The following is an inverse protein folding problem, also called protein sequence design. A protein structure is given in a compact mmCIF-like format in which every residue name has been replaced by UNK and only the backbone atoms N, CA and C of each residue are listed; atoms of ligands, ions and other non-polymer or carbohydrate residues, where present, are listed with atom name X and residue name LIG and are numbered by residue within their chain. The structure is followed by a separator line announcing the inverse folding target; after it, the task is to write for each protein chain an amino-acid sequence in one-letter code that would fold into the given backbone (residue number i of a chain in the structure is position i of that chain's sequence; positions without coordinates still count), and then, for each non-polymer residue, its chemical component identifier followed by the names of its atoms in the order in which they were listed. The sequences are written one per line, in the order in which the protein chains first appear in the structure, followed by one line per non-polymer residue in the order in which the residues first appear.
data_IF_323241006240
#
_entry.id   IF_323241006240
#
_cell.length_a   1.000
_cell.length_b   1.000
_cell.length_c   1.000
_cell.angle_alpha   90.00
_cell.angle_beta   90.00
_cell.angle_gamma   90.00
#
_symmetry.space_group_name_H-M   'P 1'
#
loop_
_entity.id
_entity.type
_entity.pdbx_description
1 polymer ?
#
# COMPACT_ATOMS: atom_id res chain seq x y z
N UNK A 1 25.22 44.05 -41.66
CA UNK A 1 24.61 42.97 -41.01
C UNK A 1 24.90 42.29 -39.72
N UNK A 2 24.09 42.59 -39.04
CA UNK A 2 24.42 42.45 -37.46
C UNK A 2 23.51 41.20 -37.22
N UNK A 3 24.68 39.80 -36.77
CA UNK A 3 24.03 38.81 -36.73
C UNK A 3 22.92 38.45 -35.28
N UNK A 4 21.65 38.04 -35.05
CA UNK A 4 20.99 38.00 -34.02
C UNK A 4 21.33 36.64 -33.17
N UNK A 5 21.71 36.86 -32.08
CA UNK A 5 22.34 35.86 -31.47
C UNK A 5 21.01 35.19 -31.01
N UNK A 6 21.32 34.05 -31.11
CA UNK A 6 19.46 33.24 -31.08
C UNK A 6 19.87 31.86 -29.47
N UNK A 7 20.57 32.00 -28.70
CA UNK A 7 20.53 31.28 -27.48
C UNK A 7 19.58 31.45 -26.70
N UNK A 8 18.45 33.33 -26.48
CA UNK A 8 17.39 33.23 -25.61
C UNK A 8 16.23 32.57 -26.17
N UNK A 9 15.53 32.41 -27.74
CA UNK A 9 14.97 31.84 -28.13
C UNK A 9 14.64 30.33 -27.65
N UNK A 10 15.67 29.75 -27.85
CA UNK A 10 15.56 28.25 -27.93
C UNK A 10 15.70 28.00 -25.90
N UNK A 11 16.21 28.76 -25.33
CA UNK A 11 15.67 28.41 -23.52
C UNK A 11 14.55 28.93 -23.34
N UNK A 12 13.56 29.94 -24.18
CA UNK A 12 11.96 29.84 -24.00
C UNK A 12 11.32 28.69 -24.46
N UNK A 13 11.64 28.06 -25.78
CA UNK A 13 10.99 26.99 -26.23
C UNK A 13 11.24 25.79 -25.23
N UNK A 14 12.14 25.72 -24.70
CA UNK A 14 12.63 24.24 -23.63
C UNK A 14 11.44 24.88 -22.41
N UNK A 15 11.58 26.03 -21.93
CA UNK A 15 11.12 26.63 -20.72
C UNK A 15 9.24 25.92 -21.09
N UNK A 16 8.81 26.25 -21.99
CA UNK A 16 7.13 26.32 -23.05
C UNK A 16 7.02 24.42 -22.51
N UNK A 17 7.95 23.56 -23.28
CA UNK A 17 7.73 22.52 -23.21
C UNK A 17 7.99 21.86 -22.13
N UNK A 18 8.25 22.05 -20.89
CA UNK A 18 8.40 22.12 -19.56
C UNK A 18 7.17 22.18 -18.78
N UNK A 19 6.39 23.21 -19.17
CA UNK A 19 5.41 23.40 -18.69
C UNK A 19 3.92 22.67 -19.27
N UNK A 20 3.97 22.01 -20.21
CA UNK A 20 2.91 20.92 -21.21
C UNK A 20 3.54 19.84 -20.22
N UNK A 21 3.62 19.75 -19.30
CA UNK A 21 3.35 18.48 -18.88
C UNK A 21 1.90 17.79 -19.28
N UNK A 22 1.90 16.49 -19.90
CA UNK A 22 0.63 16.23 -20.13
C UNK A 22 -0.27 15.82 -18.96
N UNK A 23 -1.23 16.60 -19.14
CA UNK A 23 -2.71 16.33 -18.20
C UNK A 23 -2.80 14.90 -18.43
N UNK A 24 -2.70 14.13 -17.17
CA UNK A 24 -2.68 13.07 -17.17
C UNK A 24 -4.08 12.93 -17.76
N UNK A 25 -4.65 11.86 -18.63
CA UNK A 25 -6.19 11.60 -19.21
C UNK A 25 -6.49 10.88 -17.68
N UNK A 26 -7.76 11.28 -17.49
CA UNK A 26 -8.60 11.20 -16.69
C UNK A 26 -8.76 9.43 -16.86
N UNK A 27 -8.63 8.77 -15.80
CA UNK A 27 -8.71 7.11 -15.87
C UNK A 27 -10.02 6.78 -16.53
N UNK A 28 -10.04 5.65 -17.22
CA UNK A 28 -11.68 5.73 -18.03
C UNK A 28 -12.09 4.67 -16.54
N UNK A 29 -13.42 4.32 -16.96
CA UNK A 29 -14.38 3.53 -15.69
C UNK A 29 -14.51 2.81 -16.84
N UNK A 30 -14.14 1.23 -16.36
CA UNK A 30 -14.60 0.25 -16.76
C UNK A 30 -16.45 -0.11 -16.56
N UNK A 31 -17.18 -0.41 -17.49
CA UNK A 31 -18.27 -0.69 -17.15
C UNK A 31 -18.44 -2.22 -17.04
N UNK A 32 -19.43 -2.40 -16.15
CA UNK A 32 -20.12 -3.95 -15.65
C UNK A 32 -21.24 -4.14 -15.14
N UNK A 33 -21.61 -5.87 -15.50
CA UNK A 33 -23.20 -5.82 -14.99
C UNK A 33 -23.09 -5.91 -13.15
N UNK A 34 -23.76 -5.01 -12.84
CA UNK A 34 -23.53 -4.88 -11.16
C UNK A 34 -25.01 -5.99 -10.33
N UNK A 35 -25.52 -6.50 -11.39
CA UNK A 35 -26.65 -6.81 -10.94
C UNK A 35 -26.12 -8.23 -10.33
N UNK A 36 -26.77 -7.93 -8.88
CA UNK A 36 -26.75 -9.69 -7.71
C UNK A 36 -27.36 -10.55 -8.26
N UNK A 37 -26.75 -11.76 -8.26
CA UNK A 37 -27.01 -13.00 -8.81
C UNK A 37 -27.88 -13.85 -7.70
N UNK A 38 -29.74 -13.69 -7.88
CA UNK A 38 -30.29 -14.52 -7.00
C UNK A 38 -29.92 -15.14 -5.97
N UNK A 39 -28.97 -16.44 -6.07
CA UNK A 39 -28.35 -16.65 -5.13
C UNK A 39 -27.30 -15.96 -3.96
N UNK A 40 -27.22 -14.98 -4.42
CA UNK A 40 -26.04 -14.48 -3.66
C UNK A 40 -26.57 -13.16 -2.73
N UNK A 41 -27.95 -13.15 -3.05
CA UNK A 41 -29.36 -11.66 -2.98
C UNK A 41 -29.06 -11.22 -0.53
N UNK A 42 -28.86 -12.90 -0.30
CA UNK A 42 -29.06 -12.79 0.96
C UNK A 42 -27.69 -12.64 1.50
N UNK A 43 -26.89 -13.02 1.05
CA UNK A 43 -25.14 -12.64 1.25
C UNK A 43 -24.56 -11.34 1.23
N UNK A 44 -25.18 -10.41 0.23
CA UNK A 44 -24.77 -9.45 -0.15
C UNK A 44 -25.73 -8.50 1.15
N UNK A 45 -26.95 -9.04 1.21
CA UNK A 45 -27.73 -7.91 2.20
C UNK A 45 -26.97 -7.95 3.61
N UNK A 46 -26.41 -9.28 3.82
CA UNK A 46 -26.01 -9.76 5.49
C UNK A 46 -24.54 -8.24 5.26
N UNK A 47 -23.85 -8.51 4.61
CA UNK A 47 -21.91 -7.85 4.13
C UNK A 47 -22.66 -6.38 4.52
N UNK A 48 -24.03 -5.77 3.61
CA UNK A 48 -24.53 -4.19 3.45
C UNK A 48 -24.91 -4.21 4.94
N UNK A 49 -25.46 -4.84 5.73
CA UNK A 49 -25.72 -4.65 7.17
C UNK A 49 -24.63 -4.67 8.13
N UNK A 50 -23.89 -5.27 8.21
CA UNK A 50 -22.73 -5.42 9.12
C UNK A 50 -21.79 -4.16 8.43
N UNK A 51 -21.83 -3.53 7.35
CA UNK A 51 -20.69 -2.22 7.18
C UNK A 51 -21.84 -0.77 7.74
N UNK A 52 -23.14 -0.84 7.14
CA UNK A 52 -24.25 -0.27 7.36
C UNK A 52 -23.80 -0.23 9.32
N UNK A 53 -23.55 -0.82 10.11
CA UNK A 53 -23.77 -1.26 11.63
C UNK A 53 -22.57 -0.55 12.19
N UNK A 54 -21.20 -1.04 11.07
CA UNK A 54 -19.91 0.09 11.13
C UNK A 54 -19.99 1.16 11.30
N UNK A 55 -20.47 2.00 9.87
CA UNK A 55 -20.78 3.17 9.95
C UNK A 55 -21.60 4.00 10.92
N UNK A 56 -22.62 3.33 11.46
CA UNK A 56 -23.27 3.83 12.40
C UNK A 56 -22.48 3.77 13.78
N UNK A 57 -21.47 2.83 13.79
CA UNK A 57 -20.61 2.95 14.97
C UNK A 57 -19.18 4.04 15.41
N UNK A 58 -18.99 4.47 14.05
CA UNK A 58 -18.11 5.50 13.85
C UNK A 58 -18.81 6.96 14.23
N UNK A 59 -19.72 6.93 13.71
CA UNK A 59 -20.42 8.55 14.07
C UNK A 59 -20.61 9.22 13.04
N UNK A 60 -20.63 10.59 12.99
CA UNK A 60 -20.55 11.40 11.96
C UNK A 60 -18.97 11.89 11.45
N UNK A 61 -18.74 11.92 10.83
CA UNK A 61 -17.61 12.40 10.04
C UNK A 61 -16.83 13.59 11.07
N UNK A 62 -15.96 13.61 11.38
CA UNK A 62 -14.96 14.25 12.09
C UNK A 62 -14.25 15.31 11.28
N UNK A 63 -13.85 16.16 11.21
CA UNK A 63 -13.09 17.16 10.35
C UNK A 63 -11.40 17.03 10.95
N UNK A 64 -11.16 15.75 10.79
CA UNK A 64 -9.58 15.03 10.99
C UNK A 64 -8.60 15.92 10.47
N UNK A 65 -7.84 16.71 11.09
CA UNK A 65 -6.48 16.76 10.11
C UNK A 65 -5.64 16.13 10.25
N UNK A 66 -6.17 14.66 10.80
CA UNK A 66 -4.71 13.52 10.77
C UNK A 66 -5.01 12.82 9.18
N UNK A 67 -4.33 13.34 8.31
CA UNK A 67 -3.67 12.66 6.76
C UNK A 67 -2.52 10.99 7.60
N UNK A 68 -3.39 10.27 6.53
CA UNK A 68 -2.96 8.97 6.83
C UNK A 68 -2.26 8.71 5.44
N UNK A 69 -1.35 7.67 5.17
CA UNK A 69 -0.53 7.03 3.65
C UNK A 69 -2.03 6.38 3.01
N UNK A 70 -2.55 6.63 2.09
CA UNK A 70 -3.24 5.05 1.26
C UNK A 70 -2.49 4.88 0.82
N UNK A 71 -2.00 3.20 0.86
CA UNK A 71 -1.22 2.21 -0.15
C UNK A 71 -2.48 1.18 -0.75
N UNK A 72 -1.37 0.02 -0.65
CA UNK A 72 -2.03 -1.04 -1.46
C UNK A 72 -0.94 -1.88 -1.16
N UNK A 73 -1.18 -3.57 -0.87
CA UNK A 73 -0.33 -4.42 -1.53
C UNK A 73 -0.01 -4.35 -2.44
N UNK A 74 1.95 -4.54 -3.45
CA UNK A 74 2.16 -4.87 -4.54
C UNK A 74 2.81 -6.09 -4.82
N UNK A 75 1.74 -6.70 -5.30
CA UNK A 75 1.53 -8.00 -5.57
C UNK A 75 2.41 -8.74 -6.16
N UNK A 76 3.13 -8.02 -7.40
CA UNK A 76 4.15 -8.32 -8.51
C UNK A 76 5.14 -8.70 -7.09
N UNK A 77 5.28 -7.92 -6.37
CA UNK A 77 6.66 -7.90 -5.66
C UNK A 77 6.37 -9.04 -4.04
N UNK A 78 5.17 -9.47 -4.05
CA UNK A 78 5.07 -10.63 -2.63
C UNK A 78 5.78 -11.60 -2.83
N UNK A 79 6.84 -11.65 -1.78
CA UNK A 79 7.52 -12.65 -1.47
C UNK A 79 7.00 -14.34 -1.82
N UNK A 80 5.67 -14.53 -1.89
CA UNK A 80 5.46 -15.78 -1.95
C UNK A 80 5.60 -16.36 -2.82
N UNK A 81 4.93 -15.53 -4.13
CA UNK A 81 5.41 -15.83 -5.87
C UNK A 81 6.64 -16.16 -6.15
N UNK A 82 7.81 -16.48 -5.36
CA UNK A 82 9.16 -16.90 -5.10
C UNK A 82 9.66 -16.93 -5.73
N UNK A 83 10.23 -18.02 -7.01
CA UNK A 83 10.96 -17.40 -8.39
C UNK A 83 10.76 -16.79 -9.79
N UNK A 84 8.90 -16.75 -9.70
CA UNK A 84 8.58 -15.27 -10.36
C UNK A 84 9.43 -14.31 -9.83
N UNK A 85 9.56 -13.87 -9.06
CA UNK A 85 10.00 -12.43 -8.64
C UNK A 85 11.41 -12.46 -8.93
N UNK A 86 11.90 -13.51 -9.42
CA UNK A 86 13.45 -13.22 -10.62
C UNK A 86 13.42 -13.49 -12.15
N UNK A 87 12.00 -13.35 -12.22
CA UNK A 87 12.09 -13.51 -14.13
C UNK A 87 12.53 -11.68 -14.36
N UNK A 88 13.28 -11.84 -16.05
CA UNK A 88 13.61 -10.77 -16.60
C UNK A 88 12.75 -9.75 -16.33
N UNK A 89 11.40 -9.92 -16.48
CA UNK A 89 10.39 -9.22 -16.71
C UNK A 89 9.52 -8.65 -15.64
N UNK A 90 9.89 -9.06 -14.29
CA UNK A 90 8.90 -8.62 -13.26
C UNK A 90 9.05 -7.31 -12.74
N UNK A 91 10.95 -6.77 -12.69
CA UNK A 91 10.96 -5.66 -12.10
C UNK A 91 10.08 -3.90 -13.15
N UNK A 92 9.96 -5.17 -14.33
CA UNK A 92 9.18 -3.63 -15.11
C UNK A 92 7.89 -4.22 -14.97
N UNK A 93 7.04 -5.13 -15.17
CA UNK A 93 5.60 -4.90 -14.07
C UNK A 93 5.89 -4.21 -12.91
N UNK A 94 6.61 -4.49 -11.77
CA UNK A 94 6.79 -3.69 -10.72
C UNK A 94 6.65 -1.76 -11.25
N UNK A 95 7.18 -1.71 -11.56
CA UNK A 95 7.46 -0.67 -11.86
C UNK A 95 6.04 0.11 -12.79
N UNK A 96 5.31 -0.65 -13.42
CA UNK A 96 4.18 -0.23 -14.03
C UNK A 96 3.09 0.02 -13.08
N UNK A 97 3.10 -1.43 -12.23
CA UNK A 97 2.09 -0.74 -10.71
C UNK A 97 2.32 0.08 -10.11
N UNK A 98 3.75 0.48 -9.58
CA UNK A 98 4.32 1.95 -9.31
C UNK A 98 3.61 2.94 -9.87
N UNK A 99 3.67 3.10 -10.85
CA UNK A 99 3.32 4.28 -12.14
C UNK A 99 1.84 4.42 -11.86
N UNK A 100 1.22 3.34 -11.83
CA UNK A 100 -0.24 3.82 -12.16
C UNK A 100 -0.86 3.59 -10.60
N UNK A 101 -0.23 3.36 -9.29
CA UNK A 101 -0.99 3.24 -8.26
C UNK A 101 -0.48 4.71 -7.82
N UNK A 102 0.57 5.80 -8.33
CA UNK A 102 1.26 6.99 -8.38
C UNK A 102 0.19 7.76 -8.76
N UNK A 103 0.03 7.49 -10.10
CA UNK A 103 -1.17 8.08 -10.68
C UNK A 103 -2.50 8.40 -10.49
N UNK A 104 -2.77 7.33 -9.56
CA UNK A 104 -4.42 7.20 -8.94
C UNK A 104 -4.07 7.54 -7.38
N UNK A 105 -3.37 8.39 -6.59
CA UNK A 105 -2.66 9.03 -5.32
C UNK A 105 -2.76 8.02 -4.39
N UNK A 106 -2.13 6.83 -4.53
CA UNK A 106 -1.75 6.07 -3.33
C UNK A 106 0.09 6.39 -3.42
N UNK A 107 0.28 6.48 -2.23
CA UNK A 107 1.63 7.15 -1.71
C UNK A 107 2.49 6.22 -0.52
N UNK A 108 1.64 4.84 -0.75
CA UNK A 108 2.89 3.85 -0.23
C UNK A 108 2.20 2.50 -0.71
N UNK A 109 3.23 1.53 -0.06
CA UNK A 109 2.89 0.01 -0.63
C UNK A 109 3.62 -0.47 0.49
N UNK A 110 2.71 -2.01 0.49
CA UNK A 110 3.18 -3.10 1.22
C UNK A 110 4.16 -4.54 0.34
N UNK A 111 5.28 -4.67 1.30
CA UNK A 111 5.36 -6.23 0.41
C UNK A 111 5.80 -7.25 1.22
N UNK A 112 4.96 -8.41 1.36
CA UNK A 112 5.33 -9.54 1.67
C UNK A 112 6.79 -9.78 1.42
N UNK A 113 8.09 -10.30 2.65
CA UNK A 113 9.38 -10.71 2.68
C UNK A 113 8.87 -11.75 3.99
N UNK A 114 8.33 -12.89 3.68
CA UNK A 114 7.88 -13.43 5.09
C UNK A 114 9.30 -14.29 4.66
N UNK A 115 9.82 -15.14 6.07
CA UNK A 115 10.78 -15.75 6.94
C UNK A 115 10.09 -17.35 5.72
N UNK A 116 11.37 -18.08 5.44
CA UNK A 116 12.72 -17.88 5.19
C UNK A 116 13.62 -17.04 4.14
N UNK A 117 12.45 -16.23 3.47
CA UNK A 117 13.21 -16.05 2.00
C UNK A 117 14.69 -15.12 2.06
N UNK A 118 14.78 -14.35 2.84
CA UNK A 118 16.32 -14.06 2.84
C UNK A 118 17.29 -14.91 4.11
N UNK A 119 16.99 -15.83 4.73
CA UNK A 119 17.60 -16.45 5.27
C UNK A 119 18.82 -17.18 4.50
N UNK A 120 20.00 -16.83 4.54
CA UNK A 120 21.44 -17.29 3.73
C UNK A 120 21.49 -18.85 3.63
N UNK A 121 20.63 -19.49 4.08
CA UNK A 121 20.91 -21.21 3.69
C UNK A 121 19.41 -21.50 3.03
N UNK A 122 18.20 -20.16 2.68
CA UNK A 122 17.43 -20.62 1.71
C UNK A 122 18.29 -20.51 0.59
N UNK A 123 17.47 -21.33 -0.86
CA UNK A 123 17.49 -20.93 -1.77
C UNK A 123 17.72 -19.38 -2.73
N UNK A 124 18.38 -19.16 -3.28
CA UNK A 124 18.32 -17.87 -3.71
C UNK A 124 17.97 -16.70 -3.20
N UNK A 125 18.17 -16.58 -1.60
CA UNK A 125 17.99 -15.19 -0.52
C UNK A 125 18.72 -14.37 -1.21
N UNK A 126 20.15 -14.21 -1.40
CA UNK A 126 21.10 -13.20 -1.74
C UNK A 126 20.43 -12.42 -3.61
N UNK A 127 19.70 -12.96 -4.03
CA UNK A 127 19.09 -12.50 -5.90
C UNK A 127 17.88 -11.94 -4.86
N UNK A 128 17.28 -12.92 -3.94
CA UNK A 128 15.95 -12.53 -3.48
C UNK A 128 16.19 -10.54 -2.78
N UNK A 129 17.28 -10.76 -2.13
CA UNK A 129 17.53 -9.42 -1.41
C UNK A 129 17.66 -8.15 -2.27
N UNK A 130 18.38 -8.62 -3.12
CA UNK A 130 19.16 -7.89 -4.42
C UNK A 130 17.81 -7.19 -5.35
N UNK A 131 16.50 -8.04 -5.07
CA UNK A 131 15.72 -7.49 -5.76
C UNK A 131 14.43 -6.25 -4.87
N UNK A 132 14.53 -7.09 -3.78
CA UNK A 132 13.70 -6.50 -2.96
C UNK A 132 14.60 -4.85 -2.79
N UNK A 133 15.22 -4.67 -2.83
CA UNK A 133 16.54 -3.48 -2.54
C UNK A 133 16.20 -2.84 -3.54
N UNK A 134 16.11 -3.39 -4.98
CA UNK A 134 15.33 -2.38 -6.39
C UNK A 134 14.08 -1.82 -6.62
N UNK A 135 13.11 -3.38 -5.77
CA UNK A 135 11.91 -2.71 -5.44
C UNK A 135 11.56 -1.66 -4.48
N UNK A 136 12.31 -1.51 -3.39
CA UNK A 136 12.12 -0.31 -2.31
C UNK A 136 12.58 1.02 -2.63
N UNK A 137 13.66 0.87 -3.58
CA UNK A 137 14.43 1.89 -4.28
C UNK A 137 13.42 2.43 -5.46
N UNK A 138 12.93 1.48 -6.17
CA UNK A 138 11.65 2.18 -7.06
C UNK A 138 10.78 2.92 -6.99
N UNK A 139 10.24 2.18 -5.13
CA UNK A 139 9.15 2.95 -4.71
C UNK A 139 9.59 4.35 -3.73
N UNK A 140 11.03 4.48 -3.36
CA UNK A 140 10.95 5.60 -2.54
C UNK A 140 11.69 6.69 -3.99
N UNK A 141 11.90 6.36 -5.04
CA UNK A 141 12.06 7.01 -5.90
C UNK A 141 10.80 7.98 -6.44
N UNK A 142 9.92 6.80 -6.55
CA UNK A 142 8.35 8.01 -6.65
C UNK A 142 7.63 8.89 -5.51
N UNK A 143 8.43 9.06 -4.06
CA UNK A 143 7.88 9.29 -2.79
C UNK A 143 7.38 8.51 -1.91
N UNK A 144 6.38 7.89 -2.40
CA UNK A 144 6.04 6.37 -1.66
C UNK A 144 6.94 6.03 -0.53
N UNK A 145 5.66 6.01 0.43
CA UNK A 145 6.08 4.70 1.68
C UNK A 145 6.26 3.41 1.37
N UNK A 146 7.24 2.36 1.99
CA UNK A 146 7.17 1.11 2.20
C UNK A 146 6.98 0.84 2.96
N UNK A 147 6.31 -0.53 3.72
CA UNK A 147 5.84 -1.23 4.26
C UNK A 147 6.24 -2.68 4.24
N UNK A 148 6.94 -3.00 5.18
CA UNK A 148 7.62 -4.68 4.55
C UNK A 148 7.05 -5.69 5.84
N UNK A 149 6.04 -6.14 5.39
CA UNK A 149 5.46 -7.65 6.35
C UNK A 149 6.50 -8.78 6.71
N UNK A 150 7.27 -8.90 7.26
CA UNK A 150 8.15 -10.29 7.71
C UNK A 150 7.60 -11.03 8.39
N UNK A 151 6.46 -11.71 7.77
CA UNK A 151 5.99 -12.57 8.58
C UNK A 151 6.38 -13.94 7.88
N UNK A 152 5.79 -15.01 8.75
CA UNK A 152 5.92 -16.35 7.39
C UNK A 152 5.83 -16.42 6.66
N UNK A 153 6.68 -17.13 6.21
CA UNK A 153 6.68 -17.75 4.31
C UNK A 153 5.39 -18.40 3.79
N UNK A 154 4.66 -18.48 3.25
CA UNK A 154 3.47 -19.66 2.53
C UNK A 154 3.95 -21.05 1.82
N UNK A 155 4.84 -21.39 2.26
CA UNK A 155 5.38 -22.28 1.79
C UNK A 155 4.63 -23.58 2.03
N UNK A 156 5.17 -24.20 1.27
CA UNK A 156 4.13 -25.73 1.55
C UNK A 156 2.52 -25.46 1.02
N UNK A 157 1.85 -24.35 0.55
CA UNK A 157 0.73 -24.11 0.25
C UNK A 157 0.64 -24.00 -1.11
N UNK A 158 -0.85 -23.88 -1.58
CA UNK A 158 -1.53 -23.49 -2.67
C UNK A 158 -1.17 -22.69 -3.31
N UNK A 159 -0.72 -21.18 -1.99
CA UNK A 159 -0.23 -19.60 -2.40
C UNK A 159 1.14 -19.40 -2.80
N UNK A 160 2.10 -20.08 -2.76
CA UNK A 160 3.24 -20.25 -3.10
C UNK A 160 3.90 -21.53 -3.46
N UNK A 161 4.76 -21.63 -4.54
CA UNK A 161 5.80 -22.56 -5.36
C UNK A 161 6.53 -22.46 -3.87
N UNK A 162 7.17 -22.43 -3.31
CA UNK A 162 8.62 -22.36 -2.35
C UNK A 162 7.94 -23.21 -1.20
N UNK A 163 9.39 -24.19 -0.93
CA UNK A 163 8.84 -25.37 -0.06
C UNK A 163 9.82 -25.28 1.15
N UNK A 164 9.31 -25.35 2.65
CA UNK A 164 10.53 -25.12 3.76
C UNK A 164 10.25 -26.53 4.24
N UNK A 165 11.12 -27.02 5.50
CA UNK A 165 10.74 -28.22 6.53
C UNK A 165 10.83 -27.69 7.70
N UNK A 166 10.21 -26.72 7.68
CA UNK A 166 9.60 -26.20 9.08
C UNK A 166 9.83 -27.38 10.30
N UNK A 167 9.71 -28.50 10.10
CA UNK A 167 9.91 -29.48 11.38
C UNK A 167 11.35 -29.65 12.10
N UNK A 168 12.62 -29.83 10.91
CA UNK A 168 13.74 -29.43 11.20
C UNK A 168 14.06 -28.16 11.73
N UNK A 169 13.40 -27.25 12.45
CA UNK A 169 13.83 -25.86 12.74
C UNK A 169 13.35 -25.77 14.44
N UNK A 170 13.91 -25.57 15.17
CA UNK A 170 13.79 -25.66 16.48
C UNK A 170 12.80 -24.11 16.83
N UNK A 171 12.37 -24.35 17.74
CA UNK A 171 11.22 -22.49 17.71
C UNK A 171 12.49 -21.82 18.18
N UNK A 172 13.44 -21.77 19.12
CA UNK A 172 14.45 -20.52 19.64
C UNK A 172 15.38 -20.70 18.05
N UNK A 173 15.28 -21.28 17.20
CA UNK A 173 16.49 -21.34 16.34
C UNK A 173 15.66 -20.21 15.26
N UNK A 174 14.27 -20.58 14.90
CA UNK A 174 13.62 -20.10 14.54
C UNK A 174 13.23 -18.33 14.42
N UNK A 175 13.02 -18.13 16.02
CA UNK A 175 13.19 -16.60 16.44
C UNK A 175 14.65 -15.77 16.21
N UNK A 176 15.44 -16.41 16.43
CA UNK A 176 16.98 -16.24 16.00
C UNK A 176 16.78 -15.89 14.50
N UNK A 177 16.68 -16.60 13.83
CA UNK A 177 16.91 -16.61 12.75
C UNK A 177 16.17 -15.35 11.78
N UNK A 178 14.72 -15.23 12.36
CA UNK A 178 13.92 -14.17 11.48
C UNK A 178 14.21 -12.90 12.02
N UNK A 179 14.58 -12.90 13.54
CA UNK A 179 15.45 -11.33 14.13
C UNK A 179 16.73 -11.11 13.02
N UNK A 180 17.21 -12.12 12.25
CA UNK A 180 18.23 -11.49 11.85
C UNK A 180 17.87 -11.28 10.31
N UNK A 181 16.46 -12.19 9.69
CA UNK A 181 16.44 -11.65 8.30
C UNK A 181 15.87 -10.57 8.74
N UNK A 182 14.99 -9.81 10.06
CA UNK A 182 14.30 -8.35 10.04
C UNK A 182 16.04 -7.33 10.23
N UNK A 183 16.82 -7.93 10.55
CA UNK A 183 17.57 -6.88 11.02
C UNK A 183 18.54 -7.05 9.76
N UNK A 184 18.36 -7.80 8.87
CA UNK A 184 18.84 -7.56 7.17
C UNK A 184 18.60 -6.53 6.55
N UNK A 185 16.70 -7.22 6.73
CA UNK A 185 15.90 -6.16 5.86
C UNK A 185 16.16 -4.38 6.33
N UNK A 186 15.90 -4.43 7.38
CA UNK A 186 16.51 -2.96 7.96
C UNK A 186 17.89 -2.07 7.14
N UNK A 187 18.88 -3.26 7.69
CA UNK A 187 20.33 -2.48 7.31
C UNK A 187 20.22 -2.65 6.04
N UNK A 188 19.72 -3.33 5.07
CA UNK A 188 19.96 -3.38 3.71
C UNK A 188 18.76 -2.74 2.21
N UNK A 189 17.81 -3.35 2.98
CA UNK A 189 16.49 -3.11 2.07
C UNK A 189 16.06 -1.56 2.22
N UNK A 190 15.93 -0.96 4.09
CA UNK A 190 15.81 0.33 4.70
C UNK A 190 14.63 0.58 4.24
N UNK A 191 13.32 0.02 5.02
CA UNK A 191 11.84 0.31 4.55
C UNK A 191 11.60 1.13 5.78
N UNK A 192 10.53 2.00 5.04
CA UNK A 192 9.64 3.09 5.88
C UNK A 192 9.44 2.24 7.22
N UNK A 193 8.60 0.83 7.13
CA UNK A 193 8.04 0.35 8.63
C UNK A 193 8.55 -0.99 7.91
N UNK A 194 8.40 -1.62 9.53
CA UNK A 194 8.79 -3.11 9.51
C UNK A 194 7.92 -3.79 10.33
N UNK A 195 7.16 -4.60 9.58
CA UNK A 195 5.86 -5.41 10.31
C UNK A 195 6.15 -6.98 10.92
N UNK A 196 6.33 -6.40 12.41
CA UNK A 196 7.10 -7.95 12.66
C UNK A 196 5.94 -9.62 13.33
N UNK A 197 4.86 -9.07 12.58
CA UNK A 197 3.54 -9.90 12.94
C UNK A 197 2.29 -9.19 13.45
N UNK A 198 1.15 -10.00 12.42
CA UNK A 198 -0.37 -9.47 12.71
C UNK A 198 -0.53 -11.26 13.21
N UNK A 199 -0.50 -11.77 12.06
CA UNK A 199 -1.38 -13.05 12.19
C UNK A 199 -0.62 -14.28 13.22
N UNK A 200 -0.91 -14.17 14.25
CA UNK A 200 -0.39 -15.40 15.00
C UNK A 200 -0.76 -16.71 15.11
N UNK A 201 -2.02 -16.96 14.45
CA UNK A 201 -2.97 -18.36 14.07
C UNK A 201 -2.20 -18.47 12.90
N UNK A 202 -1.94 -17.81 11.47
CA UNK A 202 -1.25 -18.46 10.35
C UNK A 202 0.49 -18.54 10.88
N UNK A 203 1.03 -18.38 11.32
CA UNK A 203 1.97 -18.08 12.39
C UNK A 203 2.31 -19.64 12.57
N UNK A 204 1.58 -19.91 13.64
CA UNK A 204 1.36 -20.67 14.33
C UNK A 204 1.15 -22.04 13.04
N UNK A 205 0.47 -22.36 12.49
CA UNK A 205 -0.24 -23.28 11.79
C UNK A 205 0.84 -23.33 10.41
N UNK A 206 1.72 -22.74 9.93
CA UNK A 206 2.04 -22.85 8.86
C UNK A 206 4.06 -23.30 9.00
N UNK A 207 4.27 -23.05 10.73
CA UNK A 207 5.15 -23.45 11.33
C UNK A 207 5.36 -24.57 12.26
N UNK A 208 4.07 -24.80 12.61
CA UNK A 208 3.76 -25.99 13.22
C UNK A 208 4.04 -25.33 15.23
N UNK A 209 4.52 -24.52 15.63
CA UNK A 209 5.03 -23.74 16.89
C UNK A 209 3.27 -22.88 17.26
N UNK A 210 2.81 -23.99 17.57
CA UNK A 210 1.57 -23.83 18.48
C UNK A 210 1.17 -22.74 19.91
N UNK A 211 2.61 -22.49 20.08
CA UNK A 211 2.57 -21.64 21.19
C UNK A 211 2.29 -20.12 20.63
N UNK A 212 2.87 -19.90 19.27
CA UNK A 212 2.43 -18.20 18.95
C UNK A 212 0.59 -18.14 18.79
N UNK A 213 -0.03 -19.20 18.68
CA UNK A 213 -1.04 -19.52 18.89
C UNK A 213 -2.16 -19.04 20.09
N UNK A 214 -1.08 -18.33 20.88
CA UNK A 214 -2.04 -17.71 22.27
C UNK A 214 -1.33 -16.07 22.50
N UNK A 215 -2.29 -15.80 23.49
CA UNK A 215 -1.88 -14.02 23.67
C UNK A 215 -0.49 -14.22 24.60
N UNK A 216 -0.74 -15.01 25.42
CA UNK A 216 1.17 -14.97 25.68
C UNK A 216 2.40 -15.53 24.93
N UNK A 217 2.25 -16.38 24.08
CA UNK A 217 3.20 -16.74 23.33
C UNK A 217 3.14 -15.77 22.25
N UNK A 218 2.44 -15.35 21.48
CA UNK A 218 2.85 -14.09 20.85
C UNK A 218 3.09 -12.92 21.47
N UNK A 219 3.08 -12.46 22.33
CA UNK A 219 3.38 -11.34 23.15
C UNK A 219 5.16 -12.19 23.47
N UNK A 220 5.33 -13.20 23.79
CA UNK A 220 6.42 -13.38 24.59
C UNK A 220 7.30 -13.17 23.02
N UNK A 221 6.70 -13.55 22.03
CA UNK A 221 7.31 -13.75 20.34
C UNK A 221 8.09 -12.43 19.97
N UNK A 222 6.37 -11.02 20.17
CA UNK A 222 6.83 -10.00 19.36
C UNK A 222 8.09 -9.38 20.47
N UNK A 223 8.17 -9.60 22.13
CA UNK A 223 9.09 -8.91 22.51
C UNK A 223 10.59 -9.31 22.86
N UNK A 224 10.39 -10.58 21.83
CA UNK A 224 11.94 -10.97 21.88
C UNK A 224 12.34 -10.76 20.41
N UNK A 225 11.25 -10.14 19.58
CA UNK A 225 11.99 -9.15 18.14
C UNK A 225 12.16 -7.99 18.61
N UNK A 226 11.61 -7.35 19.23
CA UNK A 226 11.56 -5.82 19.53
C UNK A 226 12.58 -5.78 20.09
N UNK A 227 13.28 -6.33 21.22
CA UNK A 227 14.21 -6.65 22.05
C UNK A 227 15.54 -6.62 21.67
N UNK A 228 15.45 -7.21 19.98
CA UNK A 228 16.49 -7.48 19.55
C UNK A 228 17.34 -7.34 18.79
N UNK A 229 16.15 -5.86 17.70
CA UNK A 229 16.39 -4.82 16.46
C UNK A 229 16.78 -3.68 17.23
N UNK A 230 18.03 -3.55 15.91
CA UNK A 230 18.47 -2.25 16.07
C UNK A 230 17.62 -1.26 14.90
N UNK A 231 16.87 -0.85 15.10
CA UNK A 231 15.73 -0.45 13.94
C UNK A 231 16.12 1.02 13.22
N UNK A 232 17.33 1.67 13.27
CA UNK A 232 17.83 2.84 12.89
C UNK A 232 16.30 3.97 12.36
N UNK A 233 16.25 4.48 11.40
CA UNK A 233 15.16 5.09 11.31
C UNK A 233 13.76 4.48 10.78
N UNK A 234 13.83 2.95 10.84
CA UNK A 234 12.58 2.21 10.37
C UNK A 234 11.92 1.93 11.65
N UNK A 235 10.55 2.45 11.45
CA UNK A 235 9.35 1.98 12.38
C UNK A 235 9.06 0.57 12.29
N UNK A 236 9.32 0.38 13.65
CA UNK A 236 8.57 -1.74 13.87
C UNK A 236 7.11 -1.16 14.21
N UNK A 237 6.58 -2.54 13.49
CA UNK A 237 5.31 -2.21 13.35
C UNK A 237 4.58 -3.72 14.26
N UNK A 238 3.64 -4.24 14.76
CA UNK A 238 2.91 -5.41 15.32
C UNK A 238 1.73 -5.21 15.67
N UNK A 239 1.12 -6.65 15.69
CA UNK A 239 -0.50 -6.25 15.91
C UNK A 239 -0.74 -7.87 15.81
N UNK A 240 -2.13 -7.52 15.66
CA UNK A 240 -3.14 -9.14 16.11
C UNK A 240 -4.70 -8.70 14.26
N UNK A 241 -4.75 -9.91 14.01
CA UNK A 241 -5.96 -9.84 13.05
C UNK A 241 -6.97 -9.64 13.75
N UNK A 242 -7.96 -8.88 13.10
CA UNK A 242 -9.65 -8.70 13.67
C UNK A 242 -9.87 -9.57 14.63
N UNK A 243 -9.53 -10.93 13.82
CA UNK A 243 -10.09 -12.16 14.25
C UNK A 243 -9.94 -12.66 15.30
N UNK A 244 -8.35 -12.58 15.72
CA UNK A 244 -7.88 -12.97 17.10
C UNK A 244 -8.18 -12.39 18.55
N UNK A 245 -8.82 -11.17 18.13
CA UNK A 245 -9.37 -9.88 19.16
C UNK A 245 -8.19 -9.26 20.19
N UNK A 246 -8.56 -8.53 20.90
CA UNK A 246 -7.37 -7.78 21.64
C UNK A 246 -6.60 -8.27 22.71
N UNK A 247 -6.59 -9.24 23.24
CA UNK A 247 -6.07 -10.06 23.76
C UNK A 247 -4.35 -10.71 23.12
N UNK A 248 -4.13 -10.56 22.10
CA UNK A 248 -3.14 -10.62 21.29
C UNK A 248 -2.22 -9.61 20.80
N UNK A 249 -3.02 -8.45 21.12
CA UNK A 249 -2.18 -7.39 21.22
C UNK A 249 -2.11 -6.41 22.58
N UNK A 250 -2.79 -6.55 23.45
CA UNK A 250 -2.74 -6.26 24.75
C UNK A 250 -1.22 -6.05 25.64
N UNK A 251 -0.62 -7.15 25.59
CA UNK A 251 0.46 -7.77 26.01
C UNK A 251 1.56 -6.84 25.80
N UNK A 252 1.69 -6.14 24.20
CA UNK A 252 2.94 -5.66 24.13
C UNK A 252 2.48 -3.78 22.96
N UNK A 253 1.31 -3.72 23.25
CA UNK A 253 1.12 -2.28 22.34
C UNK A 253 1.27 -1.34 23.40
N UNK A 254 1.55 -1.01 24.31
CA UNK A 254 2.21 -0.12 25.11
C UNK A 254 3.94 -0.34 25.27
N UNK A 255 4.48 -1.49 24.62
CA UNK A 255 6.11 -1.46 24.70
C UNK A 255 6.06 0.40 23.83
N UNK A 256 7.37 0.72 24.06
CA UNK A 256 7.99 2.02 24.11
C UNK A 256 8.80 1.37 22.75
N UNK A 257 9.46 0.54 22.75
CA UNK A 257 10.18 0.08 21.63
C UNK A 257 9.31 -0.25 19.89
N UNK A 258 7.90 -0.51 20.19
CA UNK A 258 6.99 -0.35 19.41
C UNK A 258 6.57 0.63 18.84
N UNK A 259 6.85 1.55 17.32
CA UNK A 259 6.33 2.63 17.38
C UNK A 259 4.93 2.59 16.73
N UNK A 260 4.49 1.44 16.79
CA UNK A 260 3.14 1.33 16.04
C UNK A 260 2.33 0.45 15.65
N UNK A 261 1.14 0.23 16.56
CA UNK A 261 0.15 -0.93 16.31
C UNK A 261 -0.49 -1.12 14.51
N UNK A 262 -0.28 -2.70 14.02
CA UNK A 262 -0.97 -2.84 13.00
C UNK A 262 -2.19 -4.04 12.98
N UNK A 263 -2.91 -4.04 12.40
CA UNK A 263 -3.88 -5.45 12.18
C UNK A 263 -4.26 -5.43 10.80
N UNK A 264 -4.64 -6.52 10.12
CA UNK A 264 -5.15 -7.28 9.04
C UNK A 264 -6.75 -6.91 9.47
N UNK A 265 -7.22 -6.61 8.43
CA UNK A 265 -9.03 -6.28 8.78
C UNK A 265 -9.67 -7.40 7.08
N UNK A 266 -10.28 -8.26 8.00
CA UNK A 266 -11.25 -9.01 7.28
C UNK A 266 -12.23 -9.56 7.65
N UNK A 267 -13.39 -8.62 7.29
CA UNK A 267 -14.83 -8.56 8.31
C UNK A 267 -15.88 -9.49 7.97
N UNK A 268 -15.13 -10.73 7.55
CA UNK A 268 -16.01 -12.12 7.31
C UNK A 268 -17.53 -11.95 8.21
N UNK A 269 -17.17 -11.53 9.56
CA UNK A 269 -17.66 -11.32 10.85
C UNK A 269 -18.43 -9.75 11.01
N UNK A 270 -19.45 -9.34 11.70
CA UNK A 270 -19.64 -7.84 12.08
C UNK A 270 -19.01 -7.62 13.03
N UNK A 271 -18.82 -8.73 13.87
CA UNK A 271 -17.65 -8.75 15.12
C UNK A 271 -16.36 -8.27 15.11
N UNK A 272 -15.52 -8.87 13.77
CA UNK A 272 -13.98 -7.89 13.61
C UNK A 272 -14.21 -6.92 13.33
N UNK A 273 -15.09 -6.22 12.85
CA UNK A 273 -15.23 -4.63 12.77
C UNK A 273 -15.76 -3.92 14.24
N UNK A 274 -16.08 -5.02 15.05
CA UNK A 274 -16.14 -4.11 16.53
C UNK A 274 -14.84 -4.22 17.42
N UNK A 275 -13.88 -5.34 16.54
CA UNK A 275 -12.79 -5.49 17.40
C UNK A 275 -11.80 -4.33 16.75
N UNK A 276 -11.96 -4.40 15.50
CA UNK A 276 -11.22 -3.00 14.59
C UNK A 276 -11.13 -1.50 15.95
N UNK A 277 -12.31 -1.23 16.12
CA UNK A 277 -12.87 -0.15 16.88
C UNK A 277 -11.89 -0.41 18.31
N UNK A 278 -12.25 -1.46 18.61
CA UNK A 278 -11.04 -1.88 19.67
C UNK A 278 -9.79 -1.52 20.19
N UNK A 279 -9.17 -2.02 18.99
CA UNK A 279 -7.99 -1.85 18.64
C UNK A 279 -7.52 0.05 18.20
N UNK A 280 -8.50 0.40 17.27
CA UNK A 280 -8.10 2.19 17.58
C UNK A 280 -8.44 2.64 18.77
N UNK A 281 -9.12 1.93 19.55
CA UNK A 281 -9.13 2.68 21.48
C UNK A 281 -8.01 2.52 21.52
N UNK A 282 -7.50 1.50 21.94
CA UNK A 282 -6.26 0.42 22.12
C UNK A 282 -4.88 1.45 21.36
N UNK A 283 -4.65 1.46 20.29
CA UNK A 283 -4.20 2.76 19.84
C UNK A 283 -4.34 4.12 20.20
N UNK A 284 -5.54 4.80 20.34
CA UNK A 284 -5.25 6.26 21.39
C UNK A 284 -5.16 6.22 22.52
N UNK A 285 -5.85 5.46 23.73
CA UNK A 285 -5.17 5.01 24.77
C UNK A 285 -3.15 4.60 25.02
N UNK A 286 -2.91 3.83 24.47
CA UNK A 286 -1.46 3.89 24.25
C UNK A 286 -0.26 4.91 23.25
N UNK A 287 -1.34 5.85 22.92
CA UNK A 287 -0.51 7.05 22.42
C UNK A 287 0.07 6.54 20.84
N UNK A 288 -0.02 5.19 20.34
CA UNK A 288 0.30 4.90 19.28
C UNK A 288 -0.74 5.43 17.95
N UNK A 289 0.36 4.88 16.77
CA UNK A 289 -0.55 5.09 15.30
C UNK A 289 -0.87 3.94 15.18
N UNK A 290 -2.04 3.48 14.47
CA UNK A 290 -2.52 2.40 13.87
C UNK A 290 -2.56 2.24 12.33
N UNK A 291 -1.49 0.81 12.01
CA UNK A 291 -1.44 0.37 10.80
C UNK A 291 -2.45 -0.57 10.24
N UNK A 292 -2.87 -0.22 9.28
CA UNK A 292 -4.47 -1.51 8.56
C UNK A 292 -2.99 -1.69 7.08
N UNK A 293 -2.49 -2.93 7.10
CA UNK A 293 -1.09 -3.31 6.55
C UNK A 293 -1.94 -4.26 5.44
N UNK A 294 -3.16 -5.37 6.01
CA UNK A 294 -4.00 -5.75 4.75
C UNK A 294 -5.33 -5.91 4.96
N UNK A 295 -6.16 -5.46 4.28
CA UNK A 295 -7.68 -5.06 4.84
C UNK A 295 -8.50 -5.56 3.10
N UNK A 296 -9.64 -6.80 3.26
CA UNK A 296 -10.34 -6.50 1.94
C UNK A 296 -11.62 -7.39 2.71
N UNK A 297 -12.89 -6.84 2.10
CA UNK A 297 -14.46 -7.43 2.38
C UNK A 297 -14.17 -8.68 1.60
N UNK A 298 -14.14 -9.85 2.54
CA UNK A 298 -14.49 -11.05 1.98
C UNK A 298 -15.74 -11.64 1.81
N UNK A 299 -16.22 -12.43 0.90
CA UNK A 299 -17.30 -12.30 0.27
C UNK A 299 -18.33 -13.81 1.05
N UNK A 300 -17.62 -14.36 2.23
CA UNK A 300 -18.46 -15.38 2.62
C UNK A 300 -18.48 -15.24 3.99
N UNK A 301 -20.27 -15.40 3.90
CA UNK A 301 -20.98 -15.39 5.54
C UNK A 301 -20.15 -16.92 6.05
N UNK A 302 -19.88 -16.85 7.51
CA UNK A 302 -20.33 -17.75 8.41
C UNK A 302 -21.81 -18.18 8.52
N UNK A 303 -21.80 -19.86 8.11
CA UNK A 303 -20.81 -20.81 8.62
C UNK A 303 -20.41 -21.24 7.95
N UNK A 304 -20.55 -20.89 6.14
CA UNK A 304 -20.11 -21.91 5.06
C UNK A 304 -18.43 -21.79 4.81
N UNK A 305 -17.79 -21.13 5.80
CA UNK A 305 -16.18 -21.18 5.50
C UNK A 305 -15.75 -21.98 6.26
N UNK A 306 -16.42 -22.86 7.10
CA UNK A 306 -15.30 -23.83 8.25
C UNK A 306 -14.38 -23.20 8.64
N UNK A 307 -13.73 -21.76 8.93
CA UNK A 307 -13.05 -20.81 9.47
C UNK A 307 -13.09 -21.21 11.47
N UNK A 308 -12.21 -21.92 11.67
CA UNK A 308 -11.79 -22.28 12.94
C UNK A 308 -10.60 -21.71 13.38
N UNK A 309 -10.94 -20.45 13.37
CA UNK A 309 -9.16 -19.66 13.54
C UNK A 309 -8.25 -19.41 13.13
N UNK A 310 -7.97 -20.05 11.73
CA UNK A 310 -6.99 -20.39 11.49
C UNK A 310 -6.93 -19.89 10.17
N UNK A 311 -6.28 -18.40 10.10
CA UNK A 311 -6.08 -17.52 9.02
C UNK A 311 -6.28 -18.01 7.90
N UNK A 312 -5.87 -19.37 7.01
CA UNK A 312 -5.35 -19.76 6.15
C UNK A 312 -7.22 -20.39 5.45
N UNK A 313 -7.52 -19.44 4.65
CA UNK A 313 -9.03 -19.68 4.31
C UNK A 313 -8.42 -20.84 3.05
N UNK A 314 -9.11 -21.87 2.51
CA UNK A 314 -9.13 -22.19 0.96
C UNK A 314 -9.74 -21.05 0.04
N UNK A 315 -9.20 -21.44 -1.03
CA UNK A 315 -9.29 -20.59 -2.66
C UNK A 315 -10.88 -20.54 -2.28
N UNK A 316 -11.64 -21.54 -1.76
CA UNK A 316 -13.43 -21.00 -1.68
C UNK A 316 -13.68 -20.01 -0.94
N UNK A 317 -12.90 -18.97 -0.36
CA UNK A 317 -13.08 -18.18 0.52
C UNK A 317 -13.10 -16.65 -0.20
N UNK A 318 -11.66 -16.71 -1.18
CA UNK A 318 -11.65 -15.60 -2.45
C UNK A 318 -12.23 -15.95 -3.80
N UNK A 319 -12.75 -16.88 -3.82
CA UNK A 319 -13.36 -17.11 -5.17
C UNK A 319 -14.72 -16.19 -5.39
N UNK A 320 -15.08 -15.77 -4.91
CA UNK A 320 -16.33 -15.16 -5.36
C UNK A 320 -15.95 -13.63 -5.31
N UNK A 321 -14.41 -13.24 -4.66
CA UNK A 321 -14.52 -11.59 -4.82
C UNK A 321 -13.84 -11.19 -6.24
N UNK A 322 -13.86 -11.83 -6.94
CA UNK A 322 -13.24 -11.75 -8.65
C UNK A 322 -14.68 -11.07 -9.35
N UNK A 323 -16.20 -11.34 -8.86
CA UNK A 323 -17.16 -10.93 -9.68
C UNK A 323 -17.54 -9.34 -9.02
N UNK A 324 -17.75 -8.68 -10.40
CA UNK A 324 -18.35 -7.40 -10.47
C UNK A 324 -19.71 -6.73 -9.46
N UNK A 325 -20.28 -7.68 -9.65
CA UNK A 325 -22.02 -7.27 -8.48
C UNK A 325 -20.95 -7.28 -6.97
N UNK A 326 -19.81 -7.55 -6.96
CA UNK A 326 -19.44 -7.02 -5.23
C UNK A 326 -18.55 -5.53 -5.35
N UNK A 327 -18.48 -5.00 -6.66
CA UNK A 327 -17.50 -3.41 -6.58
C UNK A 327 -18.27 -2.60 -5.07
N UNK A 328 -19.94 -2.42 -5.49
CA UNK A 328 -20.49 -1.46 -4.57
C UNK A 328 -20.14 -1.76 -3.29
N UNK A 329 -19.93 -3.14 -2.48
CA UNK A 329 -19.60 -3.54 -1.35
C UNK A 329 -17.92 -3.35 -1.26
N UNK A 330 -16.93 -3.47 -2.03
CA UNK A 330 -15.81 -3.48 -2.02
C UNK A 330 -15.42 -1.35 -1.61
N UNK A 331 -16.10 -1.00 -2.57
CA UNK A 331 -16.28 0.21 -2.44
C UNK A 331 -16.60 0.80 -0.99
N UNK A 332 -17.98 0.64 -0.39
CA UNK A 332 -18.44 1.04 0.97
C UNK A 332 -17.29 0.63 1.90
N UNK A 333 -17.03 -0.57 1.75
CA UNK A 333 -15.93 -1.28 2.81
C UNK A 333 -14.87 -0.23 2.98
N UNK A 334 -14.37 0.23 1.58
CA UNK A 334 -13.17 1.03 1.59
C UNK A 334 -13.21 2.39 2.42
N UNK A 335 -14.17 3.19 2.20
CA UNK A 335 -14.69 4.47 2.10
C UNK A 335 -15.40 4.07 3.79
N UNK A 336 -15.24 3.28 4.00
CA UNK A 336 -15.34 3.31 5.93
C UNK A 336 -14.50 3.15 6.57
N UNK A 337 -13.46 2.30 6.10
CA UNK A 337 -11.72 2.08 6.68
C UNK A 337 -10.83 3.46 6.32
N UNK A 338 -11.48 4.80 5.41
CA UNK A 338 -11.05 5.87 5.18
C UNK A 338 -12.22 6.42 6.39
N UNK A 339 -12.91 6.86 7.07
CA UNK A 339 -13.85 7.05 8.06
C UNK A 339 -13.08 6.71 8.88
N UNK A 340 -12.92 5.32 9.45
CA UNK A 340 -12.13 4.82 10.65
C UNK A 340 -10.93 5.92 10.58
N UNK A 341 -10.08 5.66 9.61
CA UNK A 341 -8.96 6.54 10.02
C UNK A 341 -8.96 7.67 10.19
N UNK A 342 -10.18 8.71 10.03
CA UNK A 342 -10.52 10.11 10.01
C UNK A 342 -11.29 10.08 11.74
N UNK A 343 -11.57 9.33 12.24
CA UNK A 343 -11.78 8.74 13.88
C UNK A 343 -10.69 8.35 14.49
N UNK A 344 -9.75 7.46 14.26
CA UNK A 344 -8.68 6.89 15.05
C UNK A 344 -7.53 7.76 14.09
N UNK A 345 -6.33 6.83 15.22
CA UNK A 345 -4.61 7.75 14.97
C UNK A 345 -4.03 6.58 13.40
N UNK A 346 -5.06 6.44 12.53
CA UNK A 346 -4.37 5.86 11.47
C UNK A 346 -3.27 6.33 10.70
N UNK A 347 -2.17 5.59 10.54
CA UNK A 347 -1.14 6.05 10.07
C UNK A 347 -1.02 6.00 8.45
N UNK A 348 -1.16 4.17 8.60
CA UNK A 348 -1.33 3.62 6.94
C UNK A 348 -2.60 2.52 7.03
N UNK A 349 -2.84 2.23 5.64
CA UNK A 349 -4.13 1.92 5.14
C UNK A 349 -3.73 1.23 3.97
N UNK A 350 -3.61 -0.31 3.39
CA UNK A 350 -3.17 -0.75 2.51
C UNK A 350 -4.45 -1.84 2.02
N UNK A 351 -4.96 -1.95 1.47
CA UNK A 351 -6.00 -2.75 0.94
C UNK A 351 -5.28 -4.37 0.51
N UNK A 352 -5.40 -5.18 0.64
CA UNK A 352 -5.71 -6.27 0.39
C UNK A 352 -6.06 -6.78 -1.45
N UNK A 353 -5.31 -7.16 -1.99
CA UNK A 353 -5.34 -7.58 -3.80
C UNK A 353 -6.04 -6.21 -4.86
N UNK A 354 -4.89 -5.50 -5.15
CA UNK A 354 -4.79 -4.44 -6.44
C UNK A 354 -5.23 -4.55 -6.87
N UNK A 355 -5.77 -5.83 -7.31
CA UNK A 355 -6.76 -6.61 -9.12
C UNK A 355 -7.91 -6.18 -9.40
N UNK A 356 -8.54 -5.78 -8.07
CA UNK A 356 -10.48 -5.11 -7.82
C UNK A 356 -9.91 -3.89 -8.01
N UNK A 357 -8.75 -3.09 -8.14
CA UNK A 357 -9.04 -1.63 -8.73
C UNK A 357 -8.96 -1.57 -10.24
N UNK A 358 -7.91 -2.78 -10.74
CA UNK A 358 -8.28 -2.72 -12.20
C UNK A 358 -9.29 -3.81 -13.24
N UNK A 359 -9.44 -4.78 -12.50
CA UNK A 359 -10.54 -5.72 -13.33
C UNK A 359 -11.22 -6.24 -11.70
N UNK A 360 -12.62 -6.87 -12.86
CA UNK A 360 -13.52 -7.82 -11.86
C UNK A 360 -13.90 -8.86 -13.31
N UNK A 361 -14.51 -9.97 -13.02
CA UNK A 361 -15.70 -10.78 -13.97
C UNK A 361 -16.62 -10.15 -13.88
N UNK A 362 -17.48 -10.10 -14.95
CA UNK A 362 -19.07 -9.93 -15.24
C UNK A 362 -19.12 -11.71 -14.90
N UNK A 363 -20.43 -11.72 -13.84
CA UNK A 363 -21.12 -13.19 -12.85
C UNK A 363 -21.44 -13.88 -14.01
N UNK A 364 -21.76 -14.71 -14.35
CA UNK A 364 -22.36 -15.80 -15.24
C UNK A 364 -22.51 -17.12 -14.61
N UNK A 365 -23.28 -17.99 -14.74
CA UNK A 365 -23.37 -19.32 -14.17
C UNK A 365 -22.45 -20.53 -14.62
N UNK A 366 -21.88 -20.13 -15.50
CA UNK A 366 -20.69 -21.18 -15.87
C UNK A 366 -19.20 -20.55 -15.01
N UNK A 367 -18.96 -19.00 -15.22
CA UNK A 367 -17.90 -18.88 -13.72
C UNK A 367 -17.95 -18.91 -12.16
N UNK A 368 -19.79 -19.02 -12.02
CA UNK A 368 -19.87 -19.11 -10.48
C UNK A 368 -19.08 -20.21 -10.38
N UNK A 369 -19.11 -21.77 -11.27
CA UNK A 369 -18.77 -23.08 -11.03
C UNK A 369 -17.09 -23.00 -10.94
N UNK A 370 -16.65 -22.19 -11.17
CA UNK A 370 -15.21 -22.17 -11.88
C UNK A 370 -14.36 -22.42 -10.40
N UNK A 371 -13.04 -23.16 -10.24
CA UNK A 371 -12.26 -22.81 -8.92
C UNK A 371 -11.96 -21.71 -8.87
N UNK A 372 -11.36 -20.47 -8.01
CA UNK A 372 -10.44 -20.02 -7.93
C UNK A 372 -9.15 -19.98 -8.46
N UNK A 373 -8.93 -20.32 -8.72
CA UNK A 373 -7.83 -20.26 -9.52
C UNK A 373 -7.80 -20.47 -11.39
N UNK A 374 -9.06 -21.05 -11.65
CA UNK A 374 -8.99 -20.72 -13.26
C UNK A 374 -9.58 -19.20 -13.09
N UNK A 375 -10.55 -18.65 -11.93
CA UNK A 375 -10.78 -17.54 -12.19
C UNK A 375 -9.76 -16.53 -12.52
N UNK A 376 -8.58 -17.13 -11.58
CA UNK A 376 -7.46 -15.46 -11.68
C UNK A 376 -7.12 -15.98 -12.60
N UNK A 377 -6.91 -16.94 -13.26
CA UNK A 377 -6.18 -16.93 -14.95
C UNK A 377 -6.96 -15.68 -16.04
N UNK A 378 -8.15 -15.73 -15.80
CA UNK A 378 -9.31 -14.65 -16.58
C UNK A 378 -8.40 -13.23 -15.67
N UNK A 379 -8.72 -13.33 -14.43
CA UNK A 379 -8.41 -12.28 -13.74
C UNK A 379 -7.52 -11.08 -13.88
N UNK A 380 -6.44 -11.92 -13.89
CA UNK A 380 -5.16 -11.27 -13.80
C UNK A 380 -4.32 -10.37 -14.59
N UNK A 381 -4.54 -11.52 -16.21
CA UNK A 381 -4.15 -10.39 -17.49
C UNK A 381 -5.05 -9.63 -17.73
N UNK A 382 -6.37 -9.30 -17.62
CA UNK A 382 -7.36 -8.02 -17.71
C UNK A 382 -6.93 -7.25 -17.24
N UNK A 383 -6.61 -7.29 -15.53
CA UNK A 383 -5.94 -6.12 -14.78
C UNK A 383 -4.66 -5.99 -15.03
N UNK A 384 -3.98 -6.87 -15.96
CA UNK A 384 -2.44 -6.24 -16.40
C UNK A 384 -2.76 -4.91 -17.73
N UNK A 385 -4.08 -5.52 -18.54
CA UNK A 385 -4.46 -4.89 -19.48
C UNK A 385 -4.44 -3.64 -19.31
N UNK A 386 -5.62 -3.29 -17.99
CA UNK A 386 -6.32 -2.12 -17.90
C UNK A 386 -5.24 -1.41 -17.22
N UNK A 387 -4.08 -1.63 -16.32
CA UNK A 387 -3.27 -1.18 -16.17
C UNK A 387 -2.76 -0.59 -16.64
N UNK A 388 -2.24 -0.64 -18.30
CA UNK A 388 -1.66 -0.74 -19.30
C UNK A 388 -2.35 0.59 -19.87
N UNK A 389 -3.59 0.39 -19.80
CA UNK A 389 -4.69 1.14 -20.28
C UNK A 389 -4.91 2.69 -19.64
N UNK A 390 -4.46 2.53 -18.32
CA UNK A 390 -5.09 3.51 -17.19
C UNK A 390 -6.42 3.35 -16.84
N UNK A 391 -7.09 1.85 -16.73
CA UNK A 391 -8.45 1.91 -17.07
C UNK A 391 -8.80 1.37 -15.83
N UNK A 392 -9.97 2.06 -14.55
CA UNK A 392 -10.60 1.91 -13.14
C UNK A 392 -11.49 0.84 -13.38
N UNK A 393 -11.66 -0.08 -12.18
CA UNK A 393 -13.49 -0.47 -11.98
C UNK A 393 -13.64 0.80 -11.27
N UNK A 394 -14.87 0.65 -10.64
CA UNK A 394 -15.62 1.54 -10.05
C UNK A 394 -15.21 1.44 -8.56
N UNK A 395 -14.40 0.04 -7.97
CA UNK A 395 -13.89 0.28 -6.83
C UNK A 395 -12.48 1.06 -7.01
N UNK A 396 -11.79 0.85 -7.72
CA UNK A 396 -10.32 1.56 -8.25
C UNK A 396 -10.57 2.51 -8.29
N UNK A 397 -11.84 3.52 -8.62
CA UNK A 397 -12.02 4.75 -9.12
C UNK A 397 -12.66 5.36 -7.71
N UNK A 398 -13.23 4.60 -6.65
CA UNK A 398 -13.01 4.91 -5.53
C UNK A 398 -12.29 5.43 -4.61
N UNK A 399 -11.38 4.23 -4.52
CA UNK A 399 -9.89 3.89 -4.32
C UNK A 399 -9.25 5.67 -4.25
N UNK A 400 -8.76 5.83 -5.55
CA UNK A 400 -8.28 6.39 -6.05
C UNK A 400 -8.58 7.87 -6.09
N UNK A 401 -10.29 8.37 -5.68
CA UNK A 401 -10.69 9.42 -5.25
C UNK A 401 -10.62 9.72 -3.82
N UNK A 402 -11.02 8.97 -3.04
CA UNK A 402 -10.02 9.08 -1.64
C UNK A 402 -8.71 9.30 -1.08
N UNK A 403 -7.59 8.71 -2.05
CA UNK A 403 -6.62 8.42 -1.86
C UNK A 403 -5.87 10.03 -2.19
N UNK A 404 -6.35 10.68 -3.67
CA UNK A 404 -6.66 12.23 -3.67
C UNK A 404 -7.15 13.27 -3.13
N UNK A 405 -8.20 12.60 -2.55
CA UNK A 405 -8.80 13.70 -1.33
C UNK A 405 -8.02 14.01 -0.32
N UNK A 406 -6.90 13.09 0.31
CA UNK A 406 -6.25 12.47 1.44
C UNK A 406 -4.70 13.70 0.91
N UNK A 407 -4.07 13.86 0.00
CA UNK A 407 -3.27 14.89 -0.77
C UNK A 407 -3.95 16.13 -0.05
N UNK A 408 -2.79 17.07 0.75
CA UNK A 408 -2.94 18.43 0.59
C UNK A 408 -3.27 18.64 -0.87
N UNK A 409 -4.33 19.49 -1.64
CA UNK A 409 -3.65 19.94 -3.06
C UNK A 409 -2.77 21.13 -2.37
N UNK A 410 -1.96 21.27 -2.95
CA UNK A 410 -0.87 22.69 -2.66
C UNK A 410 -1.69 23.31 -3.61
N UNK A 411 -2.31 24.19 -2.87
CA UNK A 411 -3.44 25.52 -3.06
C UNK A 411 -2.45 26.59 -4.58
N UNK A 412 -2.98 25.68 -5.28
CA UNK A 412 -2.54 26.34 -6.87
C UNK A 412 -3.29 27.24 -6.56
N UNK A 413 -3.02 28.47 -5.75
CA UNK A 413 -3.24 29.71 -5.94
C UNK A 413 -3.48 29.68 -7.41
N UNK A 414 -4.67 30.37 -7.49
CA UNK A 414 -5.22 30.23 -9.41
C UNK A 414 -4.09 30.65 -10.39
N UNK A 415 -3.89 29.73 -11.20
CA UNK A 415 -3.16 29.49 -12.00
C UNK A 415 -2.32 30.99 -12.99
N UNK A 416 -3.74 32.08 -12.91
CA UNK A 416 -3.15 33.37 -13.08
C UNK A 416 -2.26 34.89 -11.78
N UNK A 417 -2.78 33.93 -10.29
CA UNK A 417 -1.65 34.41 -9.71
C UNK A 417 -0.67 33.66 -9.49
N UNK A 418 -0.57 32.83 -10.34
CA UNK A 418 1.21 32.27 -10.18
C UNK A 418 2.27 32.30 -11.64
N UNK A 419 0.77 32.51 -12.60
CA UNK A 419 1.55 33.22 -13.95
C UNK A 419 1.87 34.51 -13.62
N UNK A 420 1.26 35.31 -12.80
CA UNK A 420 1.35 37.02 -12.38
C UNK A 420 2.74 37.02 -11.35
N UNK A 421 2.85 36.45 -10.91
CA UNK A 421 4.02 36.09 -10.00
C UNK A 421 5.28 35.77 -10.92
N UNK A 422 5.33 34.66 -11.74
CA UNK A 422 6.02 34.81 -12.76
C UNK A 422 6.53 35.65 -13.79
N UNK A 423 5.27 36.29 -14.18
CA UNK A 423 5.84 37.35 -14.99
C UNK A 423 6.34 38.84 -14.21
N UNK A 424 5.75 38.62 -12.90
CA UNK A 424 6.70 39.77 -12.07
C UNK A 424 8.11 39.63 -12.08
N UNK A 425 8.43 38.28 -11.82
CA UNK A 425 9.62 37.74 -11.10
C UNK A 425 10.90 37.96 -12.85
N UNK A 426 9.91 37.86 -13.70
CA UNK A 426 10.74 38.34 -15.28
C UNK A 426 10.80 39.28 -15.32
N UNK A 427 9.92 40.13 -15.72
CA UNK A 427 9.99 41.49 -15.46
C UNK A 427 11.25 42.53 -14.00
N UNK A 428 11.03 41.87 -13.36
CA UNK A 428 12.24 42.54 -12.13
C UNK A 428 13.72 41.92 -12.38
N UNK A 429 13.84 40.49 -12.80
CA UNK A 429 15.04 40.03 -13.31
C UNK A 429 15.30 40.97 -14.66
N UNK A 430 14.57 40.86 -15.92
CA UNK A 430 14.69 41.51 -17.12
C UNK A 430 15.48 43.21 -16.73
N UNK A 431 14.63 43.74 -15.61
CA UNK A 431 14.91 45.32 -15.56
C UNK A 431 16.06 45.26 -15.00
N UNK A 432 16.64 44.30 -13.89
CA UNK A 432 17.84 44.46 -13.15
C UNK A 432 19.22 43.93 -14.66
N UNK A 433 19.04 43.19 -15.40
CA UNK A 433 19.89 43.03 -16.18
C UNK A 433 19.73 44.24 -16.98
N UNK A 434 18.52 44.85 -17.39
CA UNK A 434 18.92 46.22 -18.36
C UNK A 434 19.73 47.22 -17.55
N UNK A 435 18.91 47.51 -16.52
CA UNK A 435 19.62 48.73 -15.75
C UNK A 435 21.11 48.33 -15.52
N UNK A 436 21.79 47.22 -15.13
CA UNK A 436 23.38 46.76 -15.44
C UNK A 436 23.94 47.33 -16.18
N UNK A 437 23.71 46.59 -17.70
CA UNK A 437 24.04 47.00 -19.09
C UNK A 437 23.85 47.50 -19.47
N UNK A 438 23.08 49.10 -19.00
CA UNK A 438 22.82 50.37 -19.22
C UNK A 438 23.77 51.09 -18.43
N UNK A 439 24.08 50.74 -17.55
CA UNK A 439 25.24 51.38 -16.43
C UNK A 439 26.41 51.22 -16.99
N UNK A 440 26.96 50.05 -17.33
CA UNK A 440 28.00 49.58 -18.18
C UNK A 440 28.65 50.04 -19.27
N UNK A 441 27.41 50.29 -19.73
CA UNK A 441 27.70 51.50 -21.25
C UNK A 441 27.93 52.65 -21.14
N UNK A 442 27.39 53.37 -20.00
CA UNK A 442 27.42 54.89 -19.85
C UNK A 442 28.63 54.94 -19.22
N UNK A 443 29.05 53.90 -18.40
CA UNK A 443 31.21 53.59 -18.13
C UNK A 443 31.86 53.86 -18.86
N UNK A 444 31.77 52.76 -19.96
CA UNK A 444 32.33 52.83 -21.15
C UNK A 444 32.17 54.30 -21.79
N UNK A 445 31.23 54.50 -22.30
CA UNK A 445 31.09 56.02 -22.74
C UNK A 445 31.88 57.20 -21.90
N UNK A 446 31.80 57.18 -20.91
CA UNK A 446 32.47 57.94 -19.86
C UNK A 446 34.21 58.34 -20.25
N UNK A 447 34.29 56.96 -20.07
CA UNK A 447 36.06 56.61 -20.02
C UNK A 447 36.50 56.71 -21.34
N UNK A 448 36.05 56.77 -22.54
CA UNK A 448 36.04 57.18 -24.01
C UNK A 448 36.09 58.76 -23.94
N UNK A 449 35.32 59.44 -23.47
CA UNK A 449 35.06 60.87 -23.30
C UNK A 449 36.53 62.05 -22.64
N UNK A 450 37.45 60.64 -21.81
CA UNK A 450 38.06 61.60 -21.01
C UNK A 450 39.92 61.00 -22.20
N UNK A 451 39.79 60.46 -22.79
CA UNK A 451 41.09 60.17 -23.97
C UNK A 451 41.13 60.74 -25.25
N UNK A 452 40.31 62.26 -24.83
CA UNK A 452 40.34 63.06 -25.98
C UNK A 452 40.80 64.35 -25.98
#
# INVERSE_FOLDING_TARGET
MRELNIPGLFLCLLFVALILSPVAASPVVQQYDLSVPSQYQGEYAALQGILGSFNSSLGPYPASENGFVYATELLPANGNRGPALLQANNLASVALNLNVLQAMGVRGVTIAIGYPLLDPSFPNSAQYLNYFEQVVSMAHARGMKVLIESQILFANTPYSPLTFDWSSLPYSQYVTNHIAQDQLIINQIHPDYLELGVEADTEAYLSGYTQLNTPSGWTSYIEQLLGSLNKGSTKLVAGAGTWLGTSYLTGFADDPRLDMISTHVYPIYGQNLQTLLAIGKIAQQDNKRLVIDEAWEEKVLQPATGRTGTGIGGPSITQQDVFAFWSPIDSEFLTLIAKFGEVYPLEFFSPFSEWYFFAYLNWTPSLGAEEYFQLTKQLYPLAGQNMESNTLTPTGQTYSRLAQSAVPVPEFTNPYTTMTALVIAFAATFITIWTKHRSDYLRETKTMAHVR
#
